data_IF_182539978598
#
_entry.id   IF_182539978598
#
_cell.length_a   1.000
_cell.length_b   1.000
_cell.length_c   1.000
_cell.angle_alpha   90.00
_cell.angle_beta   90.00
_cell.angle_gamma   90.00
#
_symmetry.space_group_name_H-M   'P 1'
#
loop_
_entity.id
_entity.type
_entity.pdbx_description
1 polymer ?
#
# COMPACT_ATOMS: atom_id res chain seq x y z
N UNK A 1 25.13 41.17 -13.12
CA UNK A 1 24.10 40.45 -14.01
C UNK A 1 22.66 40.99 -13.49
N UNK A 2 22.07 42.02 -14.61
CA UNK A 2 20.74 42.59 -14.34
C UNK A 2 19.78 41.33 -14.23
N UNK A 3 18.69 41.75 -13.25
CA UNK A 3 17.68 40.20 -14.13
C UNK A 3 16.78 40.76 -14.52
N UNK A 4 16.86 41.21 -15.53
CA UNK A 4 16.09 41.68 -17.32
C UNK A 4 17.22 40.51 -18.59
N UNK A 5 18.55 40.31 -17.82
CA UNK A 5 19.65 39.63 -18.32
C UNK A 5 19.60 38.16 -18.24
N UNK A 6 18.89 37.62 -17.09
CA UNK A 6 19.19 36.40 -16.21
C UNK A 6 17.48 35.90 -17.03
N UNK A 7 16.62 36.74 -17.12
CA UNK A 7 15.38 35.96 -18.34
C UNK A 7 15.98 36.05 -20.12
N UNK A 8 17.02 36.83 -20.03
CA UNK A 8 17.05 36.27 -21.49
C UNK A 8 18.19 35.22 -21.82
N UNK A 9 19.02 35.31 -21.17
CA UNK A 9 20.25 34.07 -20.80
C UNK A 9 19.21 32.52 -20.58
N UNK A 10 17.97 33.01 -20.00
CA UNK A 10 17.15 31.87 -19.74
C UNK A 10 15.87 31.23 -21.17
N UNK A 11 16.17 32.66 -21.73
CA UNK A 11 15.34 32.48 -22.69
C UNK A 11 13.96 32.86 -22.71
N UNK A 12 13.32 33.38 -21.67
CA UNK A 12 11.93 33.26 -21.14
C UNK A 12 12.03 34.49 -21.05
N UNK A 13 10.14 34.91 -21.39
CA UNK A 13 9.72 36.24 -21.26
C UNK A 13 10.27 37.06 -19.68
N UNK A 14 10.35 37.98 -20.01
CA UNK A 14 10.31 39.03 -18.63
C UNK A 14 9.07 38.98 -17.82
N UNK A 15 9.08 38.22 -16.84
CA UNK A 15 8.28 37.94 -15.65
C UNK A 15 7.52 36.80 -15.77
N UNK A 16 8.20 35.55 -15.74
CA UNK A 16 7.85 34.71 -16.44
C UNK A 16 8.03 33.94 -14.87
N UNK A 17 6.56 33.09 -15.03
CA UNK A 17 6.40 32.46 -13.51
C UNK A 17 7.67 31.22 -13.18
N UNK A 18 7.75 31.37 -11.70
CA UNK A 18 9.33 30.43 -11.62
C UNK A 18 9.25 29.30 -11.76
N UNK A 19 8.05 28.49 -12.12
CA UNK A 19 7.86 27.22 -12.88
C UNK A 19 8.83 27.36 -14.15
N UNK A 20 8.09 28.37 -14.90
CA UNK A 20 8.62 28.95 -16.50
C UNK A 20 10.01 28.50 -16.70
N UNK A 21 10.21 29.31 -15.57
CA UNK A 21 11.37 29.72 -15.31
C UNK A 21 12.56 28.63 -15.12
N UNK A 22 11.90 27.66 -14.11
CA UNK A 22 12.66 26.22 -13.53
C UNK A 22 12.75 25.50 -14.98
N UNK A 23 11.78 25.08 -15.83
CA UNK A 23 11.45 24.44 -16.61
C UNK A 23 12.64 25.18 -17.79
N UNK A 24 12.77 25.97 -17.86
CA UNK A 24 13.82 26.68 -19.13
C UNK A 24 14.99 26.53 -18.81
N UNK A 25 15.73 26.58 -17.50
CA UNK A 25 16.50 26.17 -16.70
C UNK A 25 17.35 24.65 -17.24
N UNK A 26 16.24 23.97 -16.64
CA UNK A 26 16.72 22.15 -16.97
C UNK A 26 16.39 22.36 -18.26
N UNK A 27 16.06 22.50 -19.10
CA UNK A 27 16.22 22.09 -20.75
C UNK A 27 17.55 22.94 -21.13
N UNK A 28 17.97 23.87 -20.86
CA UNK A 28 19.03 24.17 -21.09
C UNK A 28 20.28 23.57 -20.40
N UNK A 29 20.29 23.34 -19.00
CA UNK A 29 21.56 22.59 -18.49
C UNK A 29 21.58 21.09 -19.34
N UNK A 30 20.25 20.26 -19.15
CA UNK A 30 20.73 19.26 -20.30
C UNK A 30 21.32 19.72 -21.81
N UNK A 31 21.08 20.90 -22.12
CA UNK A 31 21.72 20.87 -23.76
C UNK A 31 23.38 21.42 -23.83
N UNK A 32 23.58 22.16 -22.45
CA UNK A 32 24.59 22.47 -22.05
C UNK A 32 25.85 21.81 -21.22
N UNK A 33 24.96 20.81 -20.27
CA UNK A 33 25.72 20.24 -19.25
C UNK A 33 27.54 19.59 -19.79
N UNK A 34 28.50 19.76 -19.15
CA UNK A 34 29.78 19.49 -19.42
C UNK A 34 29.98 18.41 -19.84
N UNK A 35 29.43 17.06 -19.46
CA UNK A 35 29.53 15.75 -19.91
C UNK A 35 28.81 15.43 -20.87
N UNK A 36 28.37 16.54 -21.77
CA UNK A 36 26.98 16.16 -22.88
C UNK A 36 27.59 17.13 -23.80
N UNK A 37 27.80 17.91 -23.81
CA UNK A 37 29.04 19.09 -24.48
C UNK A 37 29.91 19.39 -24.87
N UNK A 38 30.64 19.12 -23.74
CA UNK A 38 31.90 19.10 -23.38
C UNK A 38 32.67 21.05 -23.07
N UNK A 39 34.14 21.54 -22.57
CA UNK A 39 34.24 22.60 -22.37
C UNK A 39 33.79 23.47 -22.68
N UNK A 40 33.21 23.51 -24.39
CA UNK A 40 32.70 24.53 -24.85
C UNK A 40 31.26 24.68 -24.02
N UNK A 41 30.55 23.93 -23.67
CA UNK A 41 28.83 23.93 -22.78
C UNK A 41 29.40 24.41 -21.14
N UNK A 42 30.23 24.03 -21.03
CA UNK A 42 30.72 24.74 -19.33
C UNK A 42 30.30 26.00 -19.28
N UNK A 43 30.53 26.99 -19.97
CA UNK A 43 30.48 28.40 -19.60
C UNK A 43 29.26 28.83 -20.06
N UNK A 44 28.53 28.11 -21.08
CA UNK A 44 26.73 28.37 -21.22
C UNK A 44 25.97 28.00 -19.76
N UNK A 45 26.44 26.69 -19.39
CA UNK A 45 25.96 25.99 -18.38
C UNK A 45 25.93 27.04 -17.07
N UNK A 46 27.36 27.54 -16.91
CA UNK A 46 27.99 28.52 -15.94
C UNK A 46 26.68 29.82 -15.81
N UNK A 47 26.68 30.32 -17.02
CA UNK A 47 25.86 31.20 -17.10
C UNK A 47 23.91 31.26 -16.73
N UNK A 48 24.04 30.30 -16.85
CA UNK A 48 22.13 29.70 -16.98
C UNK A 48 21.91 29.59 -15.59
N UNK A 49 23.29 28.88 -14.76
CA UNK A 49 23.45 28.42 -13.73
C UNK A 49 23.10 29.79 -12.52
N UNK A 50 23.86 30.61 -13.02
CA UNK A 50 23.87 32.09 -12.46
C UNK A 50 22.64 32.83 -12.93
N UNK A 51 22.17 32.69 -13.66
CA UNK A 51 20.97 33.22 -13.94
C UNK A 51 20.21 32.54 -13.11
N UNK A 52 19.54 31.80 -12.93
CA UNK A 52 18.42 30.73 -12.64
C UNK A 52 18.71 31.16 -10.83
N UNK A 53 19.76 31.33 -9.86
CA UNK A 53 19.87 31.10 -8.85
C UNK A 53 20.04 32.64 -8.36
N UNK A 54 20.20 34.03 -9.11
CA UNK A 54 19.28 35.42 -8.85
C UNK A 54 18.03 35.31 -9.58
N UNK A 55 17.59 34.86 -10.26
CA UNK A 55 15.79 34.88 -10.20
C UNK A 55 15.37 33.99 -9.52
N UNK A 56 15.75 32.89 -8.93
CA UNK A 56 15.03 32.32 -7.42
C UNK A 56 15.30 33.02 -6.27
N UNK A 57 16.17 33.95 -5.45
CA UNK A 57 17.01 34.80 -5.07
C UNK A 57 15.69 36.04 -4.96
N UNK A 58 15.27 36.54 -5.72
CA UNK A 58 14.62 38.01 -6.19
C UNK A 58 13.72 37.86 -5.39
N UNK A 59 13.15 39.02 -5.19
CA UNK A 59 12.18 38.92 -4.04
C UNK A 59 11.03 39.58 -5.35
N UNK A 60 9.34 39.37 -4.91
CA UNK A 60 8.81 39.65 -6.54
C UNK A 60 8.62 41.56 -6.49
N UNK A 61 9.17 42.33 -6.00
CA UNK A 61 9.37 43.91 -5.81
C UNK A 61 10.29 44.15 -6.79
N UNK A 62 11.65 43.38 -6.66
CA UNK A 62 12.91 43.36 -7.34
C UNK A 62 12.58 43.14 -8.95
N UNK A 63 11.79 42.13 -9.11
CA UNK A 63 11.50 41.56 -10.15
C UNK A 63 10.68 42.36 -11.16
N UNK A 64 9.59 42.97 -10.57
CA UNK A 64 8.41 44.23 -10.60
C UNK A 64 9.13 45.80 -11.35
N UNK A 65 10.29 46.09 -10.36
CA UNK A 65 11.25 46.96 -10.38
C UNK A 65 11.85 47.05 -11.79
N UNK A 66 12.54 45.75 -12.09
CA UNK A 66 13.41 45.58 -13.41
C UNK A 66 12.59 45.37 -14.70
N UNK A 67 11.25 45.01 -14.52
CA UNK A 67 10.35 45.17 -15.54
C UNK A 67 9.83 47.01 -15.74
N UNK A 68 9.55 47.42 -14.75
CA UNK A 68 9.27 49.34 -15.17
C UNK A 68 10.47 49.77 -15.43
N UNK A 69 12.01 49.19 -15.33
CA UNK A 69 12.90 49.97 -16.03
C UNK A 69 12.74 49.55 -17.73
N UNK A 70 12.44 48.00 -17.89
CA UNK A 70 12.86 47.89 -19.50
C UNK A 70 11.18 48.50 -20.25
N UNK A 71 10.35 48.78 -19.18
CA UNK A 71 9.02 49.58 -20.55
C UNK A 71 9.15 51.17 -20.25
N UNK A 72 10.36 51.64 -19.76
CA UNK A 72 10.73 53.05 -19.84
C UNK A 72 11.41 53.13 -21.14
N UNK A 73 11.66 52.18 -21.87
CA UNK A 73 12.45 52.60 -23.05
C UNK A 73 12.14 52.48 -23.66
N UNK A 74 10.34 51.54 -24.51
CA UNK A 74 10.06 51.67 -25.29
C UNK A 74 8.45 51.91 -25.07
N UNK A 75 8.08 53.08 -25.17
CA UNK A 75 6.56 53.61 -25.51
C UNK A 75 6.43 54.43 -26.51
N UNK A 76 6.24 53.76 -27.53
CA UNK A 76 5.63 55.00 -29.67
C UNK A 76 4.58 53.92 -29.73
N UNK A 77 3.40 54.50 -29.98
CA UNK A 77 2.68 54.19 -30.78
C UNK A 77 1.42 53.25 -30.49
N UNK A 78 0.26 53.94 -29.72
CA UNK A 78 -1.28 53.22 -29.82
C UNK A 78 -1.69 53.44 -31.63
N UNK A 79 -2.06 52.67 -31.94
CA UNK A 79 -3.29 52.99 -33.64
C UNK A 79 -4.61 52.73 -32.89
N UNK A 80 -5.59 53.77 -33.76
CA UNK A 80 -6.79 53.57 -33.39
C UNK A 80 -7.94 52.78 -34.09
N UNK A 81 -7.55 51.78 -34.97
CA UNK A 81 -8.18 50.68 -35.31
C UNK A 81 -8.59 49.43 -35.49
N UNK A 82 -8.51 49.38 -34.13
CA UNK A 82 -8.75 47.96 -33.56
C UNK A 82 -10.20 47.78 -33.00
N UNK A 83 -11.04 47.17 -33.81
CA UNK A 83 -12.44 47.35 -33.74
C UNK A 83 -13.09 46.45 -34.80
N UNK A 84 -13.08 45.04 -34.56
CA UNK A 84 -13.25 44.25 -35.63
C UNK A 84 -12.90 42.76 -35.64
N UNK A 85 -11.58 42.65 -34.72
CA UNK A 85 -11.26 41.10 -34.72
C UNK A 85 -11.52 40.26 -33.72
N UNK A 86 -12.13 40.20 -32.59
CA UNK A 86 -12.32 39.71 -31.51
C UNK A 86 -12.79 38.16 -31.74
N UNK A 87 -13.82 37.75 -32.54
CA UNK A 87 -14.14 36.31 -32.90
C UNK A 87 -12.98 35.43 -33.87
N UNK A 88 -12.37 36.35 -34.83
CA UNK A 88 -10.93 35.76 -35.40
C UNK A 88 -9.91 35.46 -35.11
N UNK A 89 -9.46 36.26 -33.75
CA UNK A 89 -8.50 35.99 -32.49
C UNK A 89 -8.89 34.87 -31.67
N UNK A 90 -10.18 35.06 -31.07
CA UNK A 90 -10.26 33.88 -30.34
C UNK A 90 -10.19 32.45 -31.00
N UNK A 91 -10.96 32.23 -32.57
CA UNK A 91 -10.51 30.66 -32.81
C UNK A 91 -9.10 30.26 -33.34
N UNK A 92 -8.70 31.72 -33.95
CA UNK A 92 -6.89 31.81 -33.80
C UNK A 92 -6.72 30.95 -32.43
N UNK A 93 -6.55 31.66 -31.48
CA UNK A 93 -5.83 31.55 -30.06
C UNK A 93 -6.59 29.75 -29.65
N UNK A 94 -7.69 29.55 -30.22
CA UNK A 94 -8.25 28.40 -29.71
C UNK A 94 -7.69 27.06 -30.27
N UNK A 95 -7.62 27.18 -31.81
CA UNK A 95 -6.53 26.65 -32.75
C UNK A 95 -5.08 26.41 -31.95
N UNK A 96 -4.42 27.34 -31.30
CA UNK A 96 -2.93 27.62 -31.14
C UNK A 96 -3.20 27.14 -29.65
N UNK A 97 -3.95 26.90 -28.83
CA UNK A 97 -4.16 26.22 -27.50
C UNK A 97 -4.16 24.83 -27.69
N UNK A 98 -5.27 24.91 -29.00
CA UNK A 98 -4.97 22.97 -28.98
C UNK A 98 -3.88 22.34 -29.57
N UNK A 99 -3.40 23.51 -30.35
CA UNK A 99 -2.03 22.98 -30.85
C UNK A 99 -0.80 22.77 -30.00
N UNK A 100 -1.02 23.35 -28.77
CA UNK A 100 -0.22 23.19 -27.55
C UNK A 100 -0.18 21.99 -26.68
N UNK A 101 -1.70 22.01 -26.88
CA UNK A 101 -1.73 20.83 -25.87
C UNK A 101 -1.67 19.56 -26.50
N UNK A 102 -1.77 19.22 -27.84
CA UNK A 102 -1.80 18.44 -28.58
C UNK A 102 0.23 17.86 -28.50
N UNK A 103 0.81 19.05 -28.73
CA UNK A 103 2.19 19.17 -28.58
C UNK A 103 2.74 18.79 -26.86
N UNK A 104 2.29 18.66 -26.08
CA UNK A 104 2.18 18.72 -25.01
C UNK A 104 2.22 17.53 -24.30
N UNK A 105 0.81 16.64 -25.19
CA UNK A 105 0.43 15.34 -24.85
C UNK A 105 1.53 14.31 -25.44
N UNK A 106 1.69 14.83 -27.57
CA UNK A 106 3.09 14.05 -27.24
C UNK A 106 4.10 14.12 -26.49
N UNK A 107 4.82 15.05 -26.40
CA UNK A 107 6.02 15.38 -24.95
C UNK A 107 5.59 14.53 -23.93
N UNK A 108 4.85 14.64 -22.78
CA UNK A 108 4.31 13.29 -21.84
C UNK A 108 4.36 12.20 -22.71
N UNK A 109 4.05 11.90 -24.03
CA UNK A 109 3.77 10.07 -24.26
C UNK A 109 5.38 9.88 -24.55
N UNK A 110 6.14 10.88 -25.56
CA UNK A 110 7.38 10.41 -25.30
C UNK A 110 8.24 10.56 -24.60
N UNK A 111 8.25 11.46 -23.37
CA UNK A 111 8.67 11.12 -22.19
C UNK A 111 8.03 9.80 -20.98
N UNK A 112 6.96 9.46 -21.19
CA UNK A 112 6.29 7.85 -20.81
C UNK A 112 6.72 6.49 -21.19
N UNK A 113 7.16 6.93 -22.96
CA UNK A 113 7.90 5.44 -23.42
C UNK A 113 9.20 5.56 -23.46
N UNK A 114 10.21 6.79 -23.18
CA UNK A 114 11.71 6.41 -22.81
C UNK A 114 11.58 6.34 -21.29
N UNK A 115 11.09 6.73 -20.32
CA UNK A 115 10.69 6.00 -18.93
C UNK A 115 10.53 4.37 -19.38
N UNK A 116 10.10 4.39 -19.74
CA UNK A 116 9.61 2.50 -20.24
C UNK A 116 10.75 1.45 -20.75
N UNK A 117 11.45 2.37 -22.05
CA UNK A 117 12.30 2.15 -22.25
C UNK A 117 13.78 1.78 -21.40
N UNK A 118 13.84 3.08 -20.68
CA UNK A 118 14.93 3.05 -19.27
C UNK A 118 14.67 1.83 -18.36
N UNK A 119 13.27 1.82 -17.86
CA UNK A 119 13.23 0.74 -17.19
C UNK A 119 13.11 -0.39 -17.66
N UNK A 120 12.82 -1.15 -19.20
CA UNK A 120 13.01 -2.44 -19.83
C UNK A 120 14.88 -2.32 -19.88
N UNK A 121 15.74 -1.45 -20.19
CA UNK A 121 17.01 -1.53 -20.35
C UNK A 121 17.48 -1.95 -18.78
N UNK A 122 17.04 -1.20 -17.81
CA UNK A 122 17.77 -1.53 -16.45
C UNK A 122 17.13 -3.06 -16.07
N UNK A 123 15.80 -3.56 -16.46
CA UNK A 123 15.43 -4.67 -15.71
C UNK A 123 16.53 -5.30 -16.77
N UNK A 124 16.77 -5.18 -17.85
CA UNK A 124 17.76 -6.45 -18.68
C UNK A 124 19.21 -6.26 -18.08
N UNK A 125 19.50 -5.21 -17.72
CA UNK A 125 20.69 -5.59 -17.38
C UNK A 125 21.09 -6.44 -15.97
N UNK A 126 19.30 -5.58 -15.25
CA UNK A 126 19.54 -7.19 -14.20
C UNK A 126 19.37 -8.76 -14.19
N UNK A 127 18.75 -9.07 -15.48
CA UNK A 127 18.84 -9.77 -15.88
C UNK A 127 19.68 -10.62 -16.09
N UNK A 128 20.86 -9.72 -17.28
CA UNK A 128 22.19 -10.13 -17.47
C UNK A 128 22.68 -10.37 -16.35
N UNK A 129 22.55 -9.35 -15.59
CA UNK A 129 23.78 -9.39 -14.42
C UNK A 129 23.93 -10.71 -13.50
N UNK A 130 22.50 -11.10 -13.59
CA UNK A 130 22.32 -12.23 -12.48
C UNK A 130 22.18 -13.41 -13.45
N UNK A 131 21.89 -13.48 -14.55
CA UNK A 131 22.63 -14.41 -15.34
C UNK A 131 24.13 -14.79 -15.72
N UNK A 132 25.21 -13.69 -15.89
CA UNK A 132 26.05 -13.75 -16.01
C UNK A 132 26.94 -13.94 -13.69
N UNK A 133 26.28 -13.85 -13.09
CA UNK A 133 26.36 -13.92 -11.73
C UNK A 133 26.52 -15.12 -11.34
N UNK A 134 25.04 -16.17 -12.47
CA UNK A 134 24.70 -17.03 -12.11
C UNK A 134 25.87 -18.46 -12.48
N UNK A 135 26.88 -18.16 -12.91
CA UNK A 135 27.88 -19.67 -13.03
C UNK A 135 28.82 -19.72 -11.90
N UNK A 136 29.02 -18.10 -10.79
CA UNK A 136 29.59 -18.66 -10.11
C UNK A 136 29.30 -18.43 -8.40
N UNK A 137 28.18 -17.70 -8.46
CA UNK A 137 27.23 -17.90 -7.58
C UNK A 137 25.81 -18.40 -7.17
N UNK A 138 26.03 -19.33 -6.02
CA UNK A 138 24.40 -20.47 -5.99
C UNK A 138 23.77 -19.17 -6.09
N UNK A 139 22.52 -19.60 -6.43
CA UNK A 139 21.14 -18.81 -6.20
C UNK A 139 21.14 -19.00 -5.01
N UNK A 140 21.08 -18.04 -4.33
CA UNK A 140 20.73 -17.27 -3.11
C UNK A 140 19.51 -18.30 -2.84
N UNK A 141 19.80 -19.05 -1.76
CA UNK A 141 18.90 -19.92 -1.40
C UNK A 141 17.73 -19.48 -0.98
N UNK A 142 16.56 -20.20 -1.11
CA UNK A 142 14.65 -19.93 -1.09
C UNK A 142 14.79 -19.78 0.88
N UNK A 143 15.57 -20.18 1.37
CA UNK A 143 15.76 -20.05 2.97
C UNK A 143 16.19 -19.09 3.72
N UNK A 144 17.40 -18.44 2.50
CA UNK A 144 18.00 -17.00 2.78
C UNK A 144 17.04 -16.03 2.19
N UNK A 145 16.43 -16.06 1.26
CA UNK A 145 15.46 -14.90 0.75
C UNK A 145 14.04 -14.85 1.61
N UNK A 146 13.70 -16.15 2.17
CA UNK A 146 12.27 -15.70 3.41
C UNK A 146 12.99 -14.97 4.94
N UNK A 147 14.83 -15.27 5.31
CA UNK A 147 15.07 -14.63 6.31
C UNK A 147 15.44 -12.95 5.89
N UNK A 148 14.59 -12.53 4.63
CA UNK A 148 15.37 -11.42 4.46
C UNK A 148 14.34 -10.23 4.87
N UNK A 149 15.29 -8.66 4.92
CA UNK A 149 13.86 -8.01 5.89
C UNK A 149 13.17 -7.22 4.89
N UNK A 150 13.19 -7.21 3.64
CA UNK A 150 12.59 -6.54 2.44
C UNK A 150 11.32 -7.51 2.34
N UNK A 151 10.00 -6.91 2.40
CA UNK A 151 8.97 -7.86 2.25
C UNK A 151 8.23 -8.76 1.06
N UNK A 152 8.65 -7.64 0.18
CA UNK A 152 9.09 -8.17 -1.63
C UNK A 152 10.06 -8.99 -1.88
N UNK A 153 10.89 -9.74 -0.78
CA UNK A 153 12.13 -10.49 -1.50
C UNK A 153 11.77 -11.77 -0.53
N UNK A 154 10.96 -11.62 0.41
CA UNK A 154 9.79 -12.72 0.98
C UNK A 154 8.64 -12.94 0.36
N UNK A 155 8.40 -12.20 -0.30
CA UNK A 155 6.79 -12.47 -0.85
C UNK A 155 7.22 -13.69 -2.29
N UNK A 156 8.55 -12.93 -3.23
CA UNK A 156 8.93 -13.54 -4.08
C UNK A 156 9.51 -15.46 -3.83
N UNK A 157 10.00 -15.29 -2.78
CA UNK A 157 10.53 -16.41 -2.20
C UNK A 157 9.50 -17.83 -1.69
N UNK A 158 8.00 -17.14 -1.09
CA UNK A 158 7.18 -17.67 -0.95
C UNK A 158 6.40 -17.93 -2.23
N UNK A 159 6.16 -17.94 -3.15
CA UNK A 159 6.41 -17.84 -4.65
C UNK A 159 6.71 -19.11 -5.33
N UNK A 160 8.14 -18.96 -5.05
CA UNK A 160 8.87 -20.05 -5.43
C UNK A 160 8.44 -21.33 -4.25
N UNK A 161 8.36 -21.17 -3.14
CA UNK A 161 7.49 -22.16 -2.55
C UNK A 161 6.00 -23.24 -2.65
N UNK A 162 5.33 -22.36 -3.03
CA UNK A 162 3.81 -22.43 -3.15
C UNK A 162 3.45 -23.89 -3.89
N UNK A 163 4.55 -24.19 -4.64
CA UNK A 163 4.09 -25.44 -5.36
C UNK A 163 5.38 -26.59 -4.96
N UNK A 164 5.90 -26.54 -3.94
CA UNK A 164 7.26 -27.69 -3.93
C UNK A 164 7.35 -27.76 -1.94
N UNK A 165 7.60 -28.60 -2.13
CA UNK A 165 7.67 -29.33 -0.57
C UNK A 165 8.72 -28.83 0.14
N UNK A 166 8.89 -27.86 1.72
CA UNK A 166 10.07 -27.43 1.98
C UNK A 166 10.46 -28.32 3.03
N UNK A 167 12.35 -28.45 1.79
CA UNK A 167 13.08 -29.18 2.75
C UNK A 167 13.43 -28.39 4.80
N UNK A 168 13.86 -29.14 5.17
CA UNK A 168 13.97 -29.22 7.06
C UNK A 168 14.67 -27.23 6.70
N UNK A 169 15.76 -26.82 6.07
CA UNK A 169 16.25 -25.69 6.29
C UNK A 169 15.37 -24.44 5.69
N UNK A 170 14.55 -24.45 4.75
CA UNK A 170 13.71 -24.03 3.93
C UNK A 170 12.38 -23.76 5.15
N UNK A 171 11.72 -24.67 5.59
CA UNK A 171 10.87 -24.67 6.60
C UNK A 171 11.43 -24.25 7.54
N UNK A 172 12.26 -24.20 8.32
CA UNK A 172 12.87 -23.53 9.78
C UNK A 172 13.00 -21.78 9.06
N UNK A 173 13.36 -21.77 7.85
CA UNK A 173 13.36 -20.36 7.67
C UNK A 173 12.18 -19.96 7.32
N UNK A 174 11.34 -20.18 7.05
CA UNK A 174 9.40 -19.94 6.63
C UNK A 174 9.31 -19.88 8.09
N UNK A 175 9.24 -21.23 9.55
CA UNK A 175 8.45 -20.48 10.43
C UNK A 175 9.25 -19.55 11.37
N UNK A 176 10.61 -19.21 11.01
CA UNK A 176 11.35 -18.49 11.34
C UNK A 176 11.01 -16.45 11.22
N UNK A 177 10.03 -16.83 9.65
CA UNK A 177 10.10 -15.49 8.97
C UNK A 177 8.35 -15.44 10.03
N UNK A 178 7.20 -15.95 9.64
CA UNK A 178 6.31 -15.63 10.43
C UNK A 178 6.34 -15.59 11.84
N UNK A 179 7.20 -16.04 12.46
CA UNK A 179 7.86 -15.49 13.98
C UNK A 179 8.16 -14.03 14.04
N UNK A 180 8.83 -13.48 12.96
CA UNK A 180 9.36 -12.28 12.80
C UNK A 180 8.77 -10.91 12.09
N UNK A 181 7.20 -11.09 10.94
CA UNK A 181 6.92 -10.48 10.36
C UNK A 181 5.58 -10.54 10.17
N UNK A 182 4.62 -10.08 10.55
CA UNK A 182 2.95 -10.65 10.50
C UNK A 182 2.69 -10.87 8.89
N UNK A 183 2.39 -11.16 8.43
CA UNK A 183 1.64 -12.17 7.17
C UNK A 183 0.83 -11.28 6.41
N UNK A 184 0.98 -10.90 5.35
CA UNK A 184 -0.11 -9.83 4.72
C UNK A 184 -1.03 -10.67 3.54
N UNK A 185 -2.02 -10.43 3.27
CA UNK A 185 -2.77 -11.24 2.08
C UNK A 185 -2.13 -12.08 1.04
N UNK A 186 -1.04 -11.28 0.54
CA UNK A 186 -0.20 -11.96 -0.56
C UNK A 186 0.86 -13.11 0.30
N UNK A 187 1.62 -12.93 1.32
CA UNK A 187 2.01 -13.85 1.64
C UNK A 187 1.18 -15.26 2.50
N UNK A 188 0.09 -15.12 2.90
CA UNK A 188 -0.82 -16.10 3.00
C UNK A 188 -1.49 -16.95 2.35
N UNK A 189 -1.90 -15.90 1.11
CA UNK A 189 -1.89 -17.15 -0.39
C UNK A 189 -1.63 -18.02 -0.65
N UNK A 190 -0.12 -17.68 -0.88
CA UNK A 190 1.24 -18.24 -0.84
C UNK A 190 1.43 -19.69 0.24
N UNK A 191 1.14 -19.18 1.20
CA UNK A 191 1.19 -20.37 2.68
C UNK A 191 0.11 -20.86 2.41
N UNK A 192 -1.17 -20.31 2.21
CA UNK A 192 -1.86 -21.96 1.90
C UNK A 192 -1.62 -23.00 0.61
N UNK A 193 -0.95 -22.77 0.01
CA UNK A 193 -0.86 -23.69 -1.53
C UNK A 193 0.43 -24.60 -0.95
N UNK A 194 1.29 -24.11 0.13
CA UNK A 194 2.58 -24.86 0.56
C UNK A 194 2.29 -26.71 1.01
N UNK A 195 2.89 -27.56 0.32
CA UNK A 195 2.72 -28.98 0.47
C UNK A 195 3.46 -29.09 1.87
N UNK A 196 2.40 -29.20 3.10
CA UNK A 196 3.20 -29.48 4.41
C UNK A 196 2.22 -30.59 4.76
N UNK A 197 3.30 -31.20 5.50
CA UNK A 197 2.58 -32.40 6.84
C UNK A 197 2.10 -31.78 8.04
N UNK A 198 1.12 -32.36 8.27
CA UNK A 198 0.20 -32.33 9.46
C UNK A 198 1.17 -31.54 10.70
N UNK A 199 1.75 -31.95 10.72
CA UNK A 199 2.92 -31.58 11.85
C UNK A 199 3.93 -30.50 11.43
N UNK A 200 4.22 -29.96 10.31
CA UNK A 200 4.43 -28.84 9.43
C UNK A 200 3.34 -27.58 9.76
N UNK A 201 1.77 -27.81 9.25
CA UNK A 201 0.82 -27.26 9.46
C UNK A 201 0.56 -26.32 10.90
N UNK A 202 0.55 -27.58 11.92
CA UNK A 202 0.51 -26.95 13.47
C UNK A 202 1.64 -26.25 13.77
N UNK A 203 3.02 -26.16 13.44
CA UNK A 203 4.17 -25.23 13.64
C UNK A 203 4.13 -24.12 12.84
N UNK A 204 3.86 -24.40 11.77
CA UNK A 204 2.97 -22.82 10.91
C UNK A 204 2.07 -22.08 11.59
N UNK A 205 0.70 -22.55 12.42
CA UNK A 205 -0.01 -22.16 13.04
C UNK A 205 0.46 -22.03 14.42
N UNK A 206 1.48 -22.15 14.99
CA UNK A 206 1.80 -21.68 16.40
C UNK A 206 2.99 -20.52 16.14
N UNK A 207 3.61 -20.43 14.96
CA UNK A 207 4.24 -19.41 14.60
C UNK A 207 3.41 -17.71 14.19
N UNK A 208 2.45 -18.48 13.91
CA UNK A 208 1.45 -17.01 13.75
C UNK A 208 0.65 -17.09 14.32
N UNK A 209 0.25 -17.71 15.97
CA UNK A 209 -0.47 -17.67 17.27
C UNK A 209 -0.75 -16.32 17.52
N UNK A 210 0.66 -15.46 17.78
CA UNK A 210 1.01 -13.95 18.52
C UNK A 210 -0.07 -13.10 17.69
N UNK A 211 -0.12 -13.08 16.37
CA UNK A 211 -0.61 -12.45 15.70
C UNK A 211 -1.82 -12.38 14.52
N UNK A 212 -2.35 -13.54 14.77
CA UNK A 212 -3.77 -13.82 14.45
C UNK A 212 -4.97 -12.59 14.64
N UNK A 213 -4.76 -12.13 15.46
CA UNK A 213 -5.25 -10.57 15.26
C UNK A 213 -5.23 -9.94 14.11
N UNK A 214 -4.17 -9.84 13.67
CA UNK A 214 -3.77 -8.95 12.58
C UNK A 214 -4.02 -9.02 11.25
N UNK A 215 -4.46 -10.11 11.01
CA UNK A 215 -4.69 -11.16 9.60
C UNK A 215 -5.82 -10.15 9.27
N UNK A 216 -6.16 -10.07 7.85
CA UNK A 216 -7.38 -9.81 7.19
C UNK A 216 -8.25 -10.76 7.47
N UNK A 217 -9.73 -10.46 7.53
CA UNK A 217 -10.80 -11.30 7.33
C UNK A 217 -11.00 -12.50 6.08
N UNK A 218 -9.97 -12.22 5.45
CA UNK A 218 -10.38 -12.91 4.19
C UNK A 218 -9.11 -13.73 4.62
N UNK A 219 -7.62 -13.43 4.74
CA UNK A 219 -6.93 -14.35 5.31
C UNK A 219 -7.32 -14.96 7.03
N UNK A 220 -8.07 -15.21 7.51
CA UNK A 220 -8.13 -15.44 8.61
C UNK A 220 -8.83 -17.17 7.92
N UNK A 221 -10.12 -16.49 7.40
CA UNK A 221 -10.93 -17.68 6.41
C UNK A 221 -9.92 -18.56 5.90
N UNK A 222 -8.74 -18.16 4.69
CA UNK A 222 -8.20 -18.86 4.00
C UNK A 222 -7.35 -20.07 5.05
N UNK A 223 -6.82 -19.24 6.11
CA UNK A 223 -5.93 -20.35 7.23
C UNK A 223 -6.79 -21.50 7.84
N UNK A 224 -8.15 -20.80 8.47
CA UNK A 224 -8.80 -21.81 8.90
C UNK A 224 -9.40 -22.72 7.77
N UNK A 225 -9.51 -22.52 6.57
CA UNK A 225 -9.81 -24.15 5.52
C UNK A 225 -8.64 -24.58 5.08
N UNK A 226 -7.39 -24.31 5.27
CA UNK A 226 -6.04 -24.46 5.16
C UNK A 226 -5.71 -25.35 6.25
N UNK A 227 -5.92 -25.06 7.70
CA UNK A 227 -5.93 -25.72 8.92
C UNK A 227 -6.55 -26.60 9.29
N UNK A 228 -7.82 -27.27 8.60
CA UNK A 228 -8.56 -28.11 9.13
C UNK A 228 -8.45 -29.69 9.31
N UNK A 229 -7.14 -30.24 9.18
CA UNK A 229 -6.92 -31.02 10.07
C UNK A 229 -7.33 -31.14 11.68
N UNK A 230 -7.60 -32.40 11.98
CA UNK A 230 -8.15 -32.80 13.46
C UNK A 230 -7.45 -32.26 14.56
N UNK A 231 -6.16 -31.81 14.37
CA UNK A 231 -5.57 -31.57 15.52
C UNK A 231 -5.31 -30.03 15.24
N UNK A 232 -4.98 -29.28 14.12
CA UNK A 232 -4.29 -28.31 14.17
C UNK A 232 -5.67 -27.22 14.31
N UNK A 233 -7.11 -27.98 13.83
CA UNK A 233 -8.13 -27.56 13.91
C UNK A 233 -8.62 -26.57 14.98
N UNK A 234 -8.84 -27.70 16.53
CA UNK A 234 -8.83 -26.99 17.84
C UNK A 234 -7.85 -25.47 18.20
N UNK A 235 -6.97 -25.69 17.87
CA UNK A 235 -5.96 -24.88 18.56
C UNK A 235 -5.89 -23.38 17.66
N UNK A 236 -6.46 -23.52 16.19
CA UNK A 236 -6.69 -22.37 15.41
C UNK A 236 -7.63 -21.79 15.70
N UNK A 237 -9.08 -22.72 15.85
CA UNK A 237 -10.32 -21.77 16.57
C UNK A 237 -10.89 -21.34 17.85
N UNK A 238 -9.38 -22.28 18.94
CA UNK A 238 -9.03 -21.20 20.13
C UNK A 238 -9.06 -19.87 19.81
N UNK A 239 -8.00 -19.87 19.13
CA UNK A 239 -7.12 -18.58 18.37
C UNK A 239 -7.89 -17.42 18.17
N UNK A 240 -8.82 -17.81 17.03
CA UNK A 240 -9.29 -17.02 16.25
C UNK A 240 -10.55 -16.04 17.01
N UNK A 241 -10.95 -16.37 18.16
CA UNK A 241 -11.72 -15.58 19.40
C UNK A 241 -11.30 -14.54 20.08
N UNK A 242 -9.61 -14.46 19.51
CA UNK A 242 -9.19 -12.99 20.26
C UNK A 242 -9.30 -12.36 18.89
N UNK A 243 -10.02 -12.55 17.91
CA UNK A 243 -9.72 -11.66 16.39
C UNK A 243 -10.84 -10.85 16.64
N UNK A 244 -10.37 -9.48 16.17
CA UNK A 244 -11.37 -8.56 15.57
C UNK A 244 -12.57 -8.86 15.02
N UNK A 245 -12.61 -9.07 13.93
CA UNK A 245 -13.77 -9.69 12.68
C UNK A 245 -15.12 -10.63 13.77
N UNK A 246 -16.09 -9.87 14.27
CA UNK A 246 -16.98 -10.59 14.52
C UNK A 246 -17.88 -12.12 13.57
N UNK A 247 -17.72 -11.91 12.20
CA UNK A 247 -17.42 -12.90 11.50
C UNK A 247 -16.43 -14.17 11.61
N UNK A 248 -15.39 -13.82 11.88
CA UNK A 248 -14.08 -15.02 12.09
C UNK A 248 -14.30 -15.31 13.24
N UNK A 249 -14.54 -14.72 14.85
CA UNK A 249 -15.49 -15.39 15.86
C UNK A 249 -16.80 -16.88 15.50
N UNK A 250 -17.39 -16.07 14.64
CA UNK A 250 -18.58 -16.57 14.87
C UNK A 250 -18.27 -18.26 13.55
N UNK A 251 -17.76 -17.83 12.77
CA UNK A 251 -16.73 -18.80 12.06
C UNK A 251 -16.27 -19.90 13.07
N UNK A 252 -15.62 -19.39 14.04
CA UNK A 252 -14.58 -20.73 14.82
C UNK A 252 -15.46 -20.94 16.25
N UNK A 253 -16.48 -20.46 16.28
CA UNK A 253 -17.15 -20.91 17.45
C UNK A 253 -18.26 -22.15 16.17
N UNK A 254 -18.26 -21.72 15.60
CA UNK A 254 -19.42 -22.98 14.66
C UNK A 254 -18.65 -24.04 14.15
N UNK A 255 -17.08 -23.44 14.13
CA UNK A 255 -16.28 -25.13 14.11
C UNK A 255 -15.74 -26.03 15.59
N UNK A 256 -16.60 -25.34 16.56
CA UNK A 256 -15.66 -25.71 18.25
C UNK A 256 -16.32 -27.16 17.87
N UNK A 257 -15.19 -27.73 18.13
CA UNK A 257 -15.56 -29.61 18.51
C UNK A 257 -15.67 -29.94 19.98
N UNK A 258 -14.63 -29.14 20.41
CA UNK A 258 -14.11 -29.38 22.04
C UNK A 258 -15.36 -29.63 23.15
N UNK A 259 -15.10 -30.90 24.00
CA UNK A 259 -16.82 -30.97 25.11
C UNK A 259 -16.74 -29.86 25.89
N UNK A 260 -15.42 -29.45 26.28
CA UNK A 260 -15.70 -27.77 27.34
C UNK A 260 -15.86 -26.52 26.08
N UNK A 261 -16.81 -25.84 26.88
CA UNK A 261 -16.52 -24.76 26.48
C UNK A 261 -15.36 -24.10 26.77
N UNK A 262 -15.63 -22.54 25.10
CA UNK A 262 -13.68 -21.67 25.70
C UNK A 262 -14.06 -21.65 26.84
N UNK A 263 -12.46 -21.25 26.96
CA UNK A 263 -11.58 -20.79 28.50
C UNK A 263 -12.68 -19.51 29.23
N UNK A 264 -12.78 -19.31 30.67
CA UNK A 264 -13.89 -18.39 31.00
C UNK A 264 -13.45 -16.98 30.87
N UNK A 265 -12.03 -16.51 30.59
CA UNK A 265 -11.89 -14.98 30.08
C UNK A 265 -12.27 -15.07 28.91
N UNK A 266 -12.03 -15.85 28.02
CA UNK A 266 -12.74 -15.53 26.51
C UNK A 266 -13.95 -15.49 26.53
N UNK A 267 -14.80 -16.27 27.25
CA UNK A 267 -16.24 -16.14 27.78
C UNK A 267 -16.76 -14.55 28.23
N UNK A 268 -16.25 -14.67 28.59
CA UNK A 268 -16.38 -13.17 29.85
C UNK A 268 -15.85 -12.00 28.87
N UNK A 269 -15.10 -11.99 27.69
CA UNK A 269 -14.81 -10.98 26.90
C UNK A 269 -16.12 -11.57 25.42
N UNK A 270 -16.38 -12.50 25.05
CA UNK A 270 -17.59 -12.51 24.34
C UNK A 270 -18.43 -12.40 24.61
N UNK A 271 -19.20 -12.78 25.76
CA UNK A 271 -20.57 -12.21 26.45
C UNK A 271 -20.77 -10.36 26.78
N UNK A 272 -19.61 -10.11 26.80
CA UNK A 272 -19.48 -8.20 26.51
C UNK A 272 -19.77 -7.90 25.15
N UNK A 273 -19.72 -8.63 24.54
CA UNK A 273 -19.90 -8.08 22.94
C UNK A 273 -21.26 -7.95 22.96
N UNK A 274 -21.86 -7.12 23.20
CA UNK A 274 -23.85 -7.03 23.63
C UNK A 274 -23.98 -6.50 21.79
N UNK A 275 -23.71 -6.03 21.17
CA UNK A 275 -24.03 -5.63 19.96
C UNK A 275 -23.92 -6.50 19.19
N UNK A 276 -23.24 -7.55 19.04
CA UNK A 276 -22.49 -7.99 18.16
C UNK A 276 -23.78 -9.34 18.13
N UNK A 277 -24.79 -9.93 17.59
CA UNK A 277 -25.54 -10.86 17.24
C UNK A 277 -24.95 -11.74 16.45
N UNK A 278 -23.80 -11.80 15.94
CA UNK A 278 -23.08 -12.33 14.90
C UNK A 278 -22.44 -13.70 15.62
N UNK A 279 -22.26 -12.97 16.78
CA UNK A 279 -20.80 -13.86 18.36
C UNK A 279 -21.64 -14.33 19.15
N UNK A 280 -23.00 -13.55 19.39
CA UNK A 280 -23.58 -13.84 20.26
C UNK A 280 -24.59 -15.39 20.07
N UNK A 281 -24.82 -15.38 18.91
CA UNK A 281 -26.13 -16.31 18.62
C UNK A 281 -25.35 -17.99 18.54
N UNK A 282 -24.16 -18.20 17.75
CA UNK A 282 -23.15 -19.28 18.05
C UNK A 282 -22.54 -19.60 19.18
N UNK A 283 -22.47 -18.32 20.10
CA UNK A 283 -21.84 -18.86 21.29
C UNK A 283 -22.97 -19.18 22.28
N UNK A 284 -24.07 -18.81 22.34
CA UNK A 284 -25.07 -19.42 23.28
C UNK A 284 -25.80 -20.81 22.99
N UNK A 285 -25.52 -21.22 21.38
CA UNK A 285 -26.18 -22.15 21.16
C UNK A 285 -24.67 -23.40 21.19
N UNK A 286 -23.28 -22.81 21.19
CA UNK A 286 -22.87 -23.72 22.19
C UNK A 286 -22.70 -24.28 23.47
N UNK A 287 -23.12 -22.43 23.99
CA UNK A 287 -23.08 -23.24 25.69
C UNK A 287 -24.66 -23.75 25.93
N UNK A 288 -25.65 -24.19 25.28
CA UNK A 288 -27.02 -24.52 25.12
C UNK A 288 -26.59 -25.99 25.42
N UNK A 289 -25.55 -26.29 24.22
CA UNK A 289 -25.04 -28.11 23.91
C UNK A 289 -24.07 -28.34 25.14
N UNK A 290 -23.15 -27.34 25.83
CA UNK A 290 -21.79 -28.31 26.43
C UNK A 290 -21.81 -27.91 27.97
N UNK A 291 -23.05 -27.34 28.10
CA UNK A 291 -23.42 -26.39 29.66
C UNK A 291 -22.72 -25.04 29.37
N UNK A 292 -23.23 -24.08 30.91
CA UNK A 292 -22.98 -22.57 31.55
C UNK A 292 -22.07 -22.83 32.61
N UNK A 293 -21.26 -22.14 32.50
CA UNK A 293 -20.39 -21.55 33.57
C UNK A 293 -21.47 -20.87 34.63
N UNK A 294 -21.39 -21.17 35.83
CA UNK A 294 -22.39 -20.09 37.16
C UNK A 294 -22.14 -18.91 36.80
N UNK A 295 -20.92 -17.80 36.71
CA UNK A 295 -20.57 -16.70 36.50
C UNK A 295 -21.15 -15.64 35.14
N UNK A 296 -21.64 -17.21 33.73
CA UNK A 296 -22.19 -16.43 32.58
C UNK A 296 -23.56 -16.91 33.02
N UNK A 297 -24.37 -17.31 34.13
CA UNK A 297 -25.50 -17.57 34.41
C UNK A 297 -26.53 -16.13 34.45
N UNK A 298 -26.20 -14.76 35.37
CA UNK A 298 -26.56 -13.58 35.28
C UNK A 298 -26.33 -12.88 33.94
N UNK A 299 -25.58 -13.06 33.20
CA UNK A 299 -25.15 -12.52 31.62
C UNK A 299 -26.28 -12.76 30.87
N UNK A 300 -26.54 -14.12 30.83
CA UNK A 300 -27.18 -14.92 29.83
C UNK A 300 -28.69 -14.55 30.51
N UNK A 301 -29.33 -14.36 31.87
CA UNK A 301 -30.30 -13.77 31.86
C UNK A 301 -30.44 -12.64 31.78
N UNK A 302 -29.73 -11.73 31.76
CA UNK A 302 -29.91 -10.38 31.63
C UNK A 302 -29.99 -9.67 29.78
N UNK A 303 -29.39 -11.47 29.11
CA UNK A 303 -29.35 -10.53 27.42
C UNK A 303 -30.59 -11.60 26.88
N UNK A 304 -31.33 -12.05 27.89
CA UNK A 304 -32.62 -13.26 27.60
C UNK A 304 -33.85 -11.69 27.79
N UNK A 305 -33.57 -10.87 28.60
CA UNK A 305 -34.70 -10.02 28.68
C UNK A 305 -34.86 -8.62 27.91
N UNK A 306 -33.26 -7.93 28.10
CA UNK A 306 -32.92 -7.01 27.72
C UNK A 306 -32.35 -6.22 26.54
N UNK A 307 -31.95 -7.53 25.59
CA UNK A 307 -31.25 -8.20 24.55
C UNK A 307 -31.70 -6.89 23.43
N UNK A 308 -31.03 -6.02 22.42
CA UNK A 308 -32.11 -5.78 21.16
C UNK A 308 -32.35 -6.34 20.00
N UNK A 309 -31.56 -7.51 20.14
CA UNK A 309 -32.01 -8.33 18.75
C UNK A 309 -32.37 -9.47 19.30
N UNK A 310 -33.94 -10.05 18.74
CA UNK A 310 -34.62 -11.16 19.29
C UNK A 310 -33.86 -12.47 18.73
N UNK A 311 -33.28 -12.47 17.95
CA UNK A 311 -32.58 -13.79 18.10
C UNK A 311 -31.62 -14.66 19.17
N UNK A 312 -30.93 -13.33 20.06
CA UNK A 312 -30.26 -13.14 21.34
C UNK A 312 -30.95 -13.97 22.41
N UNK A 313 -32.11 -12.79 22.44
CA UNK A 313 -33.35 -12.82 23.32
C UNK A 313 -33.78 -14.60 23.38
N UNK A 314 -34.09 -14.91 22.39
CA UNK A 314 -34.97 -16.53 21.68
C UNK A 314 -33.80 -17.53 22.23
N UNK A 315 -32.26 -17.12 21.83
CA UNK A 315 -31.53 -18.40 22.40
C UNK A 315 -31.23 -18.28 23.90
N UNK A 316 -30.82 -17.34 24.50
CA UNK A 316 -30.65 -16.87 25.90
C UNK A 316 -31.94 -17.45 26.93
N UNK A 317 -33.31 -17.22 25.91
CA UNK A 317 -34.24 -17.73 26.90
C UNK A 317 -34.45 -19.07 27.06
N UNK A 318 -34.25 -19.79 25.88
CA UNK A 318 -34.05 -21.28 25.85
C UNK A 318 -32.99 -22.02 26.90
N UNK A 319 -32.14 -21.35 27.05
CA UNK A 319 -31.40 -21.51 27.81
C UNK A 319 -31.66 -21.20 29.81
N UNK A 320 -31.91 -20.27 29.55
CA UNK A 320 -32.82 -20.22 31.05
C UNK A 320 -33.60 -20.92 31.11
N UNK A 321 -34.81 -21.59 30.67
CA UNK A 321 -35.75 -22.03 31.18
C UNK A 321 -35.31 -23.76 31.00
N UNK A 322 -34.40 -24.27 29.93
CA UNK A 322 -33.53 -25.31 29.68
C UNK A 322 -32.73 -25.59 31.11
N UNK A 323 -32.01 -24.92 32.10
CA UNK A 323 -31.76 -24.90 33.09
C UNK A 323 -31.76 -24.46 34.24
N UNK A 324 -33.33 -24.23 34.27
CA UNK A 324 -33.87 -23.96 35.46
C UNK A 324 -32.90 -22.68 36.00
N UNK A 325 -32.18 -21.59 35.38
CA UNK A 325 -31.97 -20.37 35.63
C UNK A 325 -32.69 -19.45 36.15
N UNK A 326 -33.92 -19.64 36.66
CA UNK A 326 -34.98 -19.13 37.51
C UNK A 326 -34.66 -18.72 39.17
#
# INVERSE_FOLDING_TARGET
MELSECFDILGVQPGAHLKEVRSAFRRLALTCHPDLAGPQGAKKFEAAAAAYARLKSATPAQISESLKKKKSRGAFAGSPFARGGKEARKSREGRRAAKEDDRSQRVRDLMLERALVETELTLARIVEKAARTGDSREPVSVAQRLASSHPGVRLLAMGALARSKPDRETFASLVGMLRRWPPDDDIMEHLTLIDCTAEQKLEIIAALEPRVHLLSEASAFSLMRWGSSSRADESLNERMLSHPSPRVIARALARWRRREPPDDLTLIRLLKREEEEEVLVPLLRLLKERSIPAFACARVRLLSENHASAAVRVWAGSIVRAKNLV
#
